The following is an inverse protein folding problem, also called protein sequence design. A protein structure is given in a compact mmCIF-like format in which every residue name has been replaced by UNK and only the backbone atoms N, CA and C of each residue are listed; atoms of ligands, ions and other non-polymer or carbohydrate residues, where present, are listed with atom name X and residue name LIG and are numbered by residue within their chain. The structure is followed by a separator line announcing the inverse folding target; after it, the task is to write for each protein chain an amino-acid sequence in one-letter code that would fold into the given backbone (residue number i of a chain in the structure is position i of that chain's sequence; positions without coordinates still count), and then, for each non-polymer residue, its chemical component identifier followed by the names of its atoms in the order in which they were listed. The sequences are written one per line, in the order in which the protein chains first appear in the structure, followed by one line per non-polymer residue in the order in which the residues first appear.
data_IF_729916319330
#
_entry.id   IF_729916319330
#
_cell.length_a   1.000
_cell.length_b   1.000
_cell.length_c   1.000
_cell.angle_alpha   90.00
_cell.angle_beta   90.00
_cell.angle_gamma   90.00
#
_symmetry.space_group_name_H-M   'P 1'
#
loop_
_entity.id
_entity.type
_entity.pdbx_description
1 polymer ?
#
# COMPACT_ATOMS: atom_id res chain seq x y z
N UNK A 1 4.96 -19.04 7.87
CA UNK A 1 5.19 -17.70 7.43
C UNK A 1 4.64 -17.15 8.23
N UNK A 2 5.18 -15.68 9.05
CA UNK A 2 4.35 -14.99 9.87
C UNK A 2 4.03 -14.32 8.99
N UNK A 3 2.83 -13.13 9.98
CA UNK A 3 1.66 -12.00 9.15
C UNK A 3 2.52 -11.05 8.31
N UNK A 4 3.93 -10.85 9.25
CA UNK A 4 4.48 -9.72 8.57
C UNK A 4 5.70 -10.28 7.35
N UNK A 5 5.66 -11.47 7.07
CA UNK A 5 6.63 -12.16 6.25
C UNK A 5 5.79 -12.03 4.60
N UNK A 6 4.45 -12.68 5.09
CA UNK A 6 3.24 -12.36 3.79
C UNK A 6 2.92 -11.21 3.41
N UNK A 7 3.24 -9.64 4.23
CA UNK A 7 3.11 -8.62 3.80
C UNK A 7 4.29 -8.24 3.16
N UNK A 8 5.24 -8.37 3.95
CA UNK A 8 6.24 -7.99 2.83
C UNK A 8 6.61 -8.68 1.79
N UNK A 9 6.23 -9.80 1.30
CA UNK A 9 5.93 -10.39 -0.10
C UNK A 9 5.09 -10.13 -0.85
N UNK A 10 4.05 -9.60 -0.19
CA UNK A 10 2.95 -8.39 -1.00
C UNK A 10 3.66 -7.49 -1.43
N UNK A 11 3.69 -6.46 -0.57
CA UNK A 11 4.57 -5.18 -1.03
C UNK A 11 6.01 -5.43 -2.16
N UNK A 12 6.84 -6.26 -1.98
CA UNK A 12 7.68 -6.83 -3.30
C UNK A 12 6.94 -7.21 -4.32
N UNK A 13 5.80 -7.96 -4.55
CA UNK A 13 5.02 -8.10 -5.34
C UNK A 13 4.81 -7.20 -6.35
N UNK A 14 4.02 -6.10 -5.42
CA UNK A 14 3.48 -5.05 -6.20
C UNK A 14 4.63 -3.53 -6.37
N UNK A 15 5.52 -4.11 -5.72
CA UNK A 15 6.97 -3.03 -6.11
C UNK A 15 7.49 -3.73 -7.62
N UNK A 16 7.62 -5.04 -7.55
CA UNK A 16 7.83 -5.59 -8.69
C UNK A 16 6.64 -5.38 -9.75
N UNK A 17 5.46 -5.64 -10.11
CA UNK A 17 4.53 -4.97 -10.46
C UNK A 17 4.37 -3.50 -11.14
N UNK A 18 4.85 -2.91 -10.34
CA UNK A 18 5.08 -1.53 -10.60
C UNK A 18 6.56 -1.14 -11.59
N UNK A 19 7.32 -1.75 -11.10
CA UNK A 19 8.80 -1.67 -11.79
C UNK A 19 8.75 -1.91 -13.37
N UNK A 20 8.03 -3.12 -13.54
CA UNK A 20 8.11 -3.81 -14.55
C UNK A 20 6.67 -2.92 -16.09
N UNK A 21 6.50 -1.91 -14.91
CA UNK A 21 5.09 -1.32 -15.85
C UNK A 21 3.84 -2.54 -16.05
N UNK A 22 3.81 -3.41 -15.64
CA UNK A 22 3.21 -4.59 -15.78
C UNK A 22 1.58 -4.83 -14.13
N UNK A 23 0.64 -4.46 -14.03
CA UNK A 23 -0.28 -4.27 -12.53
C UNK A 23 -1.09 -5.06 -13.02
N UNK A 24 -0.97 -6.12 -13.79
CA UNK A 24 -1.99 -7.18 -13.83
C UNK A 24 -1.87 -8.50 -12.44
N UNK A 25 -3.10 -8.44 -12.19
CA UNK A 25 -2.60 -9.16 -10.50
C UNK A 25 -2.74 -8.70 -9.72
N UNK A 26 -2.75 -6.92 -9.27
CA UNK A 26 -2.77 -6.17 -8.43
C UNK A 26 -3.89 -6.37 -7.71
N UNK A 27 -5.17 -6.41 -8.16
CA UNK A 27 -6.22 -6.71 -7.57
C UNK A 27 -6.48 -7.99 -6.18
N UNK A 28 -5.79 -8.64 -6.77
CA UNK A 28 -5.95 -10.07 -5.58
C UNK A 28 -5.07 -9.65 -4.77
N UNK A 29 -3.85 -9.04 -4.96
CA UNK A 29 -3.02 -8.72 -3.88
C UNK A 29 -3.23 -7.40 -2.65
N UNK A 30 -4.43 -6.32 -3.50
CA UNK A 30 -5.06 -5.63 -2.56
C UNK A 30 -6.23 -6.30 -2.39
N UNK A 31 -6.79 -7.05 -2.54
CA UNK A 31 -8.08 -7.95 -1.90
C UNK A 31 -7.54 -8.39 -0.92
N UNK A 32 -6.14 -9.37 -0.79
CA UNK A 32 -5.27 -9.96 -0.01
C UNK A 32 -5.51 -8.92 1.19
N UNK A 33 -4.86 -8.03 0.68
CA UNK A 33 -4.76 -6.36 2.09
C UNK A 33 -5.74 -5.90 2.81
N UNK A 34 -6.53 -6.27 2.13
CA UNK A 34 -8.15 -5.67 2.68
C UNK A 34 -8.78 -6.35 3.58
N UNK A 35 -8.52 -8.15 3.83
CA UNK A 35 -8.67 -9.26 4.91
C UNK A 35 -7.79 -8.99 6.05
N UNK A 36 -6.24 -8.66 5.64
CA UNK A 36 -5.33 -8.53 7.12
C UNK A 36 -5.97 -6.92 7.52
N UNK A 37 -6.48 -7.21 8.83
CA UNK A 37 -6.29 -6.69 10.20
C UNK A 37 -4.93 -5.85 10.15
N UNK A 38 -4.96 -4.73 9.64
CA UNK A 38 -3.72 -4.07 9.77
C UNK A 38 -2.98 -3.56 10.83
N UNK A 39 -2.07 -3.35 11.30
CA UNK A 39 -1.75 -2.45 12.48
C UNK A 39 -0.44 -0.86 11.94
N UNK A 40 -0.83 -0.08 12.77
CA UNK A 40 0.63 0.62 12.81
C UNK A 40 2.22 0.19 12.80
N UNK A 41 2.76 -0.57 13.62
CA UNK A 41 3.51 -1.31 13.45
C UNK A 41 3.82 -2.11 12.33
N UNK A 42 2.98 -2.83 11.38
CA UNK A 42 2.95 -3.69 10.59
C UNK A 42 3.21 -2.64 9.42
N UNK A 43 2.39 -1.47 9.85
CA UNK A 43 2.34 -0.81 8.33
C UNK A 43 3.95 0.02 8.19
N UNK A 44 4.52 0.16 8.66
CA UNK A 44 5.89 1.01 9.39
C UNK A 44 7.05 -0.16 8.85
N UNK A 45 6.93 -1.37 9.71
CA UNK A 45 7.97 -2.18 9.52
C UNK A 45 7.85 -3.04 8.00
N UNK A 46 6.46 -3.29 7.56
CA UNK A 46 6.69 -3.83 5.81
C UNK A 46 6.63 -2.81 4.67
N UNK A 47 6.37 -1.39 5.32
CA UNK A 47 6.32 -0.10 4.31
C UNK A 47 5.47 -0.49 3.50
N UNK A 48 4.39 -1.46 3.16
CA UNK A 48 3.21 -2.27 2.28
C UNK A 48 2.68 -0.94 1.99
N UNK A 49 2.20 0.50 2.22
CA UNK A 49 1.91 1.53 2.09
C UNK A 49 2.55 2.14 1.20
N UNK A 50 3.62 1.97 1.02
CA UNK A 50 4.44 2.93 -0.26
C UNK A 50 4.23 1.61 -1.18
N UNK A 51 4.46 0.61 -1.34
CA UNK A 51 3.77 -0.47 -2.65
C UNK A 51 2.35 -0.48 -3.22
N UNK A 52 1.33 -0.40 -2.20
CA UNK A 52 -0.07 -0.03 -2.27
C UNK A 52 -0.01 1.67 -3.35
N UNK A 53 0.70 2.74 -2.40
CA UNK A 53 0.15 4.05 -3.34
C UNK A 53 0.83 3.89 -4.88
N UNK A 54 2.11 2.88 -5.17
CA UNK A 54 3.01 2.93 -6.07
C UNK A 54 1.80 2.30 -7.08
N UNK A 55 0.98 1.01 -6.89
CA UNK A 55 -0.12 0.61 -7.67
C UNK A 55 -1.15 1.50 -7.67
N UNK A 56 -1.58 2.34 -6.92
CA UNK A 56 -2.23 3.76 -7.27
C UNK A 56 -2.13 4.62 -8.12
N UNK A 57 -0.55 5.02 -8.84
CA UNK A 57 0.23 5.71 -9.39
C UNK A 57 0.04 5.51 -10.79
N UNK A 58 0.57 4.38 -10.73
CA UNK A 58 0.96 3.71 -11.90
C UNK A 58 0.31 2.85 -13.03
N UNK A 59 -1.01 2.08 -12.05
CA UNK A 59 -2.26 1.28 -12.80
C UNK A 59 -3.20 2.34 -12.96
N UNK A 60 -3.56 1.69 -14.45
CA UNK A 60 -4.85 2.34 -15.66
C UNK A 60 -6.12 1.83 -15.29
N UNK A 61 -6.26 0.59 -14.50
CA UNK A 61 -7.40 0.02 -14.27
C UNK A 61 -8.02 1.18 -12.75
N UNK A 62 -9.24 1.54 -13.07
CA UNK A 62 -10.10 2.17 -12.38
C UNK A 62 -10.56 1.42 -11.02
N UNK A 63 -10.70 0.21 -10.91
CA UNK A 63 -11.37 -0.38 -9.84
C UNK A 63 -10.09 -1.25 -9.06
N UNK A 64 -8.79 -1.06 -9.64
CA UNK A 64 -7.94 -1.38 -8.72
C UNK A 64 -7.18 -0.22 -7.81
N UNK A 65 -7.08 1.12 -8.72
CA UNK A 65 -6.98 2.24 -8.02
C UNK A 65 -7.91 3.03 -6.85
N UNK A 66 -9.75 2.96 -7.36
CA UNK A 66 -10.46 3.01 -6.32
C UNK A 66 -9.83 1.83 -5.07
N UNK A 67 -9.68 0.86 -5.31
CA UNK A 67 -9.69 -0.64 -4.03
C UNK A 67 -8.36 0.13 -2.93
N UNK A 68 -7.36 0.58 -4.03
CA UNK A 68 -5.57 1.10 -3.36
C UNK A 68 -6.13 2.38 -2.42
N UNK A 69 -6.98 3.27 -2.90
CA UNK A 69 -7.29 4.61 -2.65
C UNK A 69 -7.92 4.11 -0.89
N UNK A 70 -8.72 3.37 -0.97
CA UNK A 70 -9.61 3.08 0.37
C UNK A 70 -8.32 2.41 1.50
N UNK A 71 -7.95 1.62 0.63
CA UNK A 71 -6.59 0.44 1.63
C UNK A 71 -5.93 1.80 2.69
N UNK A 72 -5.19 2.63 1.83
CA UNK A 72 -4.83 4.10 1.78
C UNK A 72 -5.16 5.12 2.72
N UNK A 73 -6.54 5.22 2.61
CA UNK A 73 -7.53 5.76 3.56
C UNK A 73 -7.48 5.12 5.00
N UNK A 74 -8.26 4.31 5.02
CA UNK A 74 -8.22 3.35 6.19
C UNK A 74 -6.54 3.02 6.88
N UNK A 75 -6.21 2.65 6.39
CA UNK A 75 -4.43 2.82 6.97
C UNK A 75 -3.88 4.35 7.24
N UNK A 76 -4.40 5.73 6.71
CA UNK A 76 -4.17 6.59 7.37
C UNK A 76 -4.81 7.04 8.50
N UNK A 77 -5.78 6.33 8.81
CA UNK A 77 -6.73 6.36 10.21
C UNK A 77 -5.97 5.91 11.30
N UNK A 78 -5.16 4.67 10.67
CA UNK A 78 -4.05 4.19 11.94
C UNK A 78 -3.11 5.43 12.27
N UNK A 79 -2.93 5.88 11.57
CA UNK A 79 -1.14 6.81 11.78
C UNK A 79 -1.95 8.36 12.43
N UNK A 80 -3.45 8.46 13.07
CA UNK A 80 -3.97 9.27 14.02
C UNK A 80 -3.26 10.45 13.20
N UNK A 81 -3.50 11.88 13.98
CA UNK A 81 -3.45 13.52 13.44
C UNK A 81 -1.95 13.94 13.58
N UNK A 82 -0.99 12.90 13.90
CA UNK A 82 0.44 13.39 13.82
C UNK A 82 1.50 13.02 12.94
N UNK A 83 0.75 14.16 11.60
CA UNK A 83 1.30 14.85 10.38
C UNK A 83 2.76 15.22 10.67
N UNK A 84 3.66 14.74 11.55
CA UNK A 84 4.86 14.82 12.00
C UNK A 84 5.89 13.73 10.92
N UNK A 85 5.18 12.26 11.46
CA UNK A 85 5.77 10.94 10.76
C UNK A 85 5.92 11.52 8.84
N UNK A 86 4.63 11.90 8.65
CA UNK A 86 4.43 11.80 7.25
C UNK A 86 5.65 12.78 6.50
N UNK A 87 6.56 13.43 7.40
CA UNK A 87 7.45 14.48 6.31
C UNK A 87 8.97 13.02 6.40
N UNK A 88 8.79 12.48 6.90
CA UNK A 88 10.06 11.46 6.97
C UNK A 88 9.74 9.90 5.80
N UNK A 89 8.65 10.05 5.54
CA UNK A 89 7.98 8.95 4.57
C UNK A 89 7.59 9.05 3.23
N UNK A 90 7.62 10.60 2.79
CA UNK A 90 7.67 11.31 1.57
C UNK A 90 5.97 11.43 1.11
N UNK A 91 5.94 12.43 1.71
CA UNK A 91 4.41 13.60 1.97
C UNK A 91 4.57 13.83 0.17
N UNK A 92 5.74 13.58 -0.59
CA UNK A 92 5.69 14.26 -1.99
C UNK A 92 4.35 13.42 -2.66
N UNK A 93 4.23 12.17 -2.29
CA UNK A 93 3.72 11.23 -3.02
C UNK A 93 1.82 10.84 -2.95
N UNK A 94 1.55 11.19 -1.88
CA UNK A 94 -0.20 11.13 -1.44
C UNK A 94 -0.63 12.17 -1.75
N UNK A 95 -0.50 13.31 -2.48
CA UNK A 95 -0.96 14.84 -2.55
C UNK A 95 -1.56 14.81 -4.34
N UNK A 96 -0.92 14.18 -5.05
CA UNK A 96 -1.46 14.01 -6.49
C UNK A 96 -2.65 12.80 -6.58
#
# INVERSE_FOLDING_TARGET
MTREEDLIRIAKKLDKMVSRNNTEGAMDLLKELQGFNMTLKLLQETRIGMSVNGIRKHCTDEEVIALAKVLIKDWKRLLGKDLLIYIHMDLQQFVQ
#
